data_IF_608363957459
#
_entry.id   IF_608363957459
#
_cell.length_a   1.000
_cell.length_b   1.000
_cell.length_c   1.000
_cell.angle_alpha   90.00
_cell.angle_beta   90.00
_cell.angle_gamma   90.00
#
_symmetry.space_group_name_H-M   'P 1'
#
loop_
_entity.id
_entity.type
_entity.pdbx_description
1 polymer ?
#
# COMPACT_ATOMS: atom_id res chain seq x y z
N UNK A 1 -7.45 -5.66 -21.89
CA UNK A 1 -7.11 -5.87 -20.81
C UNK A 1 -8.18 -6.05 -19.51
N UNK A 2 -7.88 -7.48 -18.92
CA UNK A 2 -9.18 -7.59 -17.78
C UNK A 2 -9.27 -7.11 -16.74
N UNK A 3 -10.48 -6.24 -16.86
CA UNK A 3 -10.57 -4.89 -15.43
C UNK A 3 -10.31 -5.96 -14.39
N UNK A 4 -11.31 -6.96 -14.19
CA UNK A 4 -11.55 -7.57 -12.63
C UNK A 4 -10.16 -8.50 -12.42
N UNK A 5 -9.44 -9.05 -13.56
CA UNK A 5 -7.98 -9.37 -12.80
C UNK A 5 -6.87 -8.62 -12.38
N UNK A 6 -7.19 -7.36 -13.22
CA UNK A 6 -6.13 -6.19 -12.56
C UNK A 6 -6.56 -5.80 -11.27
N UNK A 7 -8.47 -5.66 -10.85
CA UNK A 7 -8.62 -5.40 -9.40
C UNK A 7 -7.91 -6.51 -8.69
N UNK A 8 -7.79 -7.63 -8.48
CA UNK A 8 -7.87 -8.35 -7.79
C UNK A 8 -5.93 -8.62 -7.72
N UNK A 9 -5.36 -8.14 -8.77
CA UNK A 9 -3.91 -7.83 -8.65
C UNK A 9 -3.15 -6.49 -7.86
N UNK A 10 -3.95 -5.54 -7.83
CA UNK A 10 -4.44 -4.17 -6.91
C UNK A 10 -4.28 -4.74 -5.75
N UNK A 11 -5.65 -5.40 -5.34
CA UNK A 11 -5.95 -5.55 -3.92
C UNK A 11 -4.71 -6.83 -3.58
N UNK A 12 -4.45 -7.50 -4.31
CA UNK A 12 -2.97 -8.55 -3.49
C UNK A 12 -1.84 -7.37 -3.30
N UNK A 13 -1.47 -6.53 -3.90
CA UNK A 13 -0.88 -5.20 -3.67
C UNK A 13 -0.70 -4.74 -2.94
N UNK A 14 -2.10 -4.34 -2.36
CA UNK A 14 -2.61 -3.86 -1.05
C UNK A 14 -1.65 -4.36 0.07
N UNK A 15 -2.44 -5.78 -0.07
CA UNK A 15 -2.22 -7.01 1.31
C UNK A 15 -0.86 -7.06 0.92
N UNK A 16 -0.02 -6.74 0.37
CA UNK A 16 1.58 -7.01 0.58
C UNK A 16 2.24 -5.39 1.02
N UNK A 17 1.54 -4.24 0.37
CA UNK A 17 2.33 -3.11 1.23
C UNK A 17 1.50 -3.39 2.39
N UNK A 18 0.72 -3.53 3.40
CA UNK A 18 0.19 -3.90 4.23
C UNK A 18 1.49 -4.97 5.80
N UNK A 19 1.85 -5.92 4.63
CA UNK A 19 2.68 -6.78 5.12
C UNK A 19 1.63 -7.74 5.64
N UNK A 20 0.43 -8.11 5.04
CA UNK A 20 -0.02 -9.55 5.35
C UNK A 20 -1.10 -8.76 5.77
N UNK A 21 -2.35 -9.72 6.24
CA UNK A 21 -3.48 -9.89 7.33
C UNK A 21 -3.20 -9.63 8.45
N UNK A 22 -2.53 -8.52 9.13
CA UNK A 22 -2.09 -8.08 10.39
C UNK A 22 -2.62 -7.20 11.14
N UNK A 23 -3.18 -7.73 12.44
CA UNK A 23 -3.95 -6.89 13.56
C UNK A 23 -3.26 -5.62 13.34
N UNK A 24 -3.66 -4.55 14.04
CA UNK A 24 -2.88 -3.14 13.79
C UNK A 24 -3.36 -2.28 15.28
N UNK A 25 -3.14 -1.40 15.75
CA UNK A 25 -3.26 -0.77 17.04
C UNK A 25 -4.49 0.40 16.58
N UNK A 26 -5.49 0.13 15.75
CA UNK A 26 -6.60 0.75 15.40
C UNK A 26 -6.31 2.72 15.14
N UNK A 27 -5.04 3.03 15.13
CA UNK A 27 -4.51 4.53 14.68
C UNK A 27 -4.54 4.82 15.85
N UNK A 28 -4.11 4.17 17.50
CA UNK A 28 -4.42 5.47 18.28
C UNK A 28 -3.04 6.09 18.46
N UNK A 29 -1.76 4.73 17.19
CA UNK A 29 -0.80 5.95 18.09
C UNK A 29 -0.05 5.47 16.88
N UNK A 30 0.70 6.27 16.21
CA UNK A 30 1.57 6.02 14.70
C UNK A 30 2.69 5.54 14.80
N UNK A 31 2.66 3.73 14.11
CA UNK A 31 3.07 2.71 14.39
C UNK A 31 4.50 2.93 13.49
N UNK A 32 4.54 3.97 12.36
CA UNK A 32 5.58 4.06 11.13
C UNK A 32 5.65 2.92 10.78
N UNK A 33 5.01 1.80 10.58
CA UNK A 33 4.53 0.52 9.66
C UNK A 33 3.93 1.00 7.99
N UNK A 34 4.55 0.93 6.91
CA UNK A 34 3.44 1.34 5.74
C UNK A 34 2.14 0.55 6.04
N UNK A 35 0.62 1.11 5.48
CA UNK A 35 -0.19 0.91 5.54
C UNK A 35 -1.02 1.55 4.44
N UNK A 36 -2.00 0.41 3.42
CA UNK A 36 -2.74 1.01 2.52
C UNK A 36 -3.74 0.73 2.58
N UNK A 37 -5.04 1.27 1.64
CA UNK A 37 -6.02 1.21 1.54
C UNK A 37 -6.98 0.90 0.58
N UNK A 38 -7.09 0.29 0.29
CA UNK A 38 -8.26 -0.37 -1.20
C UNK A 38 -9.40 0.13 -1.13
N UNK A 39 -10.26 0.66 -2.06
CA UNK A 39 -11.36 1.62 -2.11
C UNK A 39 -12.07 1.22 -3.72
N UNK A 40 -13.28 0.10 -3.59
CA UNK A 40 -13.74 -0.11 -5.25
C UNK A 40 -15.17 1.02 -5.28
N UNK A 41 -15.10 1.75 -6.29
CA UNK A 41 -16.46 2.49 -6.22
C UNK A 41 -17.62 1.92 -7.45
N UNK A 42 -18.79 0.98 -7.16
CA UNK A 42 -18.94 0.70 -8.15
C UNK A 42 -20.47 1.24 -9.11
N UNK A 43 -20.48 2.69 -8.50
CA UNK A 43 -21.64 3.49 -9.00
C UNK A 43 -20.78 4.16 -10.35
N UNK A 44 -19.05 4.23 -10.05
CA UNK A 44 -18.31 4.86 -11.40
C UNK A 44 -16.99 3.56 -11.18
N UNK A 45 -17.60 2.85 -11.84
CA UNK A 45 -16.02 1.34 -11.92
C UNK A 45 -14.68 2.30 -11.56
N UNK A 46 -14.09 2.06 -10.58
CA UNK A 46 -12.89 2.50 -10.34
C UNK A 46 -12.08 1.81 -8.69
N UNK A 47 -10.95 2.07 -8.95
CA UNK A 47 -10.25 1.44 -7.83
C UNK A 47 -8.84 2.25 -7.06
N UNK A 48 -9.30 2.60 -6.09
CA UNK A 48 -8.19 3.89 -5.51
C UNK A 48 -7.52 2.91 -4.16
N UNK A 49 -6.27 3.38 -4.41
CA UNK A 49 -5.37 2.51 -3.47
C UNK A 49 -4.48 3.76 -2.69
N UNK A 50 -4.94 4.42 -1.42
CA UNK A 50 -4.07 5.51 -0.64
C UNK A 50 -3.07 4.36 0.07
N UNK A 51 -1.59 5.11 -0.07
CA UNK A 51 -0.40 4.21 0.66
C UNK A 51 -0.12 5.53 1.64
N UNK A 52 0.09 5.06 2.88
CA UNK A 52 0.65 5.82 4.02
C UNK A 52 1.87 5.13 4.44
N UNK A 53 2.81 5.42 3.55
CA UNK A 53 4.19 5.17 3.99
C UNK A 53 4.74 5.29 5.18
N UNK A 54 4.57 6.38 6.24
CA UNK A 54 5.05 5.91 7.39
C UNK A 54 3.80 5.63 8.35
N UNK A 55 2.84 4.96 8.18
CA UNK A 55 1.84 4.39 8.67
C UNK A 55 0.49 5.74 8.63
N UNK A 56 -0.47 5.04 8.83
CA UNK A 56 -1.64 6.00 9.11
C UNK A 56 -2.24 6.20 10.55
N UNK A 57 -2.56 7.19 10.34
CA UNK A 57 -3.16 7.26 12.22
C UNK A 57 -4.41 8.47 11.72
N UNK A 58 -5.37 8.59 12.53
CA UNK A 58 -6.68 9.44 12.93
C UNK A 58 -6.23 10.63 12.90
N UNK A 59 -5.27 11.32 13.18
CA UNK A 59 -5.05 12.66 13.17
C UNK A 59 -4.03 13.12 11.74
N UNK A 60 -5.05 14.16 11.04
CA UNK A 60 -4.57 14.13 9.54
C UNK A 60 -3.30 14.64 9.44
N UNK A 61 -2.57 15.21 10.87
CA UNK A 61 -1.21 15.87 10.69
C UNK A 61 0.15 14.58 10.33
N UNK A 62 -0.88 13.39 10.91
CA UNK A 62 0.37 12.05 10.50
C UNK A 62 0.10 11.80 9.27
N UNK A 63 -0.99 12.10 8.38
CA UNK A 63 -1.29 11.17 6.81
C UNK A 63 -0.64 12.18 5.85
N UNK A 64 0.16 12.90 6.50
CA UNK A 64 0.51 14.15 4.89
C UNK A 64 1.39 13.52 3.76
N UNK A 65 2.23 12.48 4.08
CA UNK A 65 2.59 12.02 2.61
C UNK A 65 2.33 10.50 1.97
N UNK A 66 0.70 10.80 1.66
CA UNK A 66 0.01 9.64 1.24
C UNK A 66 0.38 9.74 -0.30
N UNK A 67 0.21 8.20 -0.69
CA UNK A 67 0.40 8.47 -2.25
C UNK A 67 -0.81 7.52 -2.43
N UNK A 68 -1.54 8.11 -3.80
CA UNK A 68 -2.42 7.44 -4.04
C UNK A 68 -2.85 7.20 -5.71
N UNK A 69 -3.09 5.76 -5.87
CA UNK A 69 -3.37 5.42 -7.13
C UNK A 69 -4.68 4.96 -7.69
N UNK A 70 -5.02 5.31 -8.49
CA UNK A 70 -6.29 5.49 -9.55
C UNK A 70 -7.06 4.67 -10.99
N UNK A 71 -6.75 3.71 -11.02
CA UNK A 71 -7.38 3.01 -11.75
C UNK A 71 -9.09 3.09 -12.36
N UNK A 72 -8.97 3.60 -13.03
CA UNK A 72 -10.45 3.72 -13.43
C UNK A 72 -10.90 3.50 -14.96
N UNK A 73 -12.29 3.21 -14.78
CA UNK A 73 -12.83 2.35 -16.45
C UNK A 73 -12.57 3.33 -17.40
N UNK A 74 -12.98 4.69 -18.03
CA UNK A 74 -12.11 5.93 -18.60
C UNK A 74 -10.38 4.97 -18.83
N UNK A 75 -9.64 4.78 -18.23
CA UNK A 75 -8.30 4.86 -18.94
C UNK A 75 -8.19 4.08 -19.43
N UNK A 76 -7.13 4.44 -20.28
CA UNK A 76 -6.72 3.34 -21.46
C UNK A 76 -5.65 2.33 -20.50
N UNK A 77 -5.84 0.73 -21.58
CA UNK A 77 -5.14 -0.21 -21.14
C UNK A 77 -3.76 0.40 -20.87
N UNK A 78 -3.27 0.82 -21.73
CA UNK A 78 -1.30 0.99 -21.81
C UNK A 78 -1.71 2.35 -20.16
N UNK A 79 -2.55 3.13 -20.10
CA UNK A 79 -2.36 3.92 -18.76
C UNK A 79 -2.40 3.02 -17.15
N UNK A 80 -3.85 1.88 -17.43
CA UNK A 80 -3.28 1.28 -15.99
C UNK A 80 -2.44 0.36 -15.93
N UNK A 81 -1.94 -0.52 -17.24
CA UNK A 81 -0.89 -1.16 -17.24
C UNK A 81 0.30 -0.19 -16.55
N UNK A 82 0.92 0.63 -17.25
CA UNK A 82 1.86 1.34 -16.17
C UNK A 82 1.42 2.00 -15.24
N UNK A 83 0.47 2.28 -14.27
CA UNK A 83 0.09 2.81 -13.25
C UNK A 83 0.37 1.38 -12.05
N UNK A 84 -0.25 0.39 -12.50
CA UNK A 84 0.34 -0.85 -11.96
C UNK A 84 1.50 -1.59 -11.59
N UNK A 85 2.16 -0.79 -12.84
CA UNK A 85 3.95 -1.15 -12.97
C UNK A 85 4.70 -0.72 -11.88
N UNK A 86 3.82 0.95 -11.90
CA UNK A 86 4.18 1.75 -10.78
C UNK A 86 4.07 1.48 -9.50
N UNK A 87 2.82 1.10 -9.24
CA UNK A 87 2.04 0.38 -7.85
C UNK A 87 2.92 -0.65 -7.17
N UNK A 88 3.25 -1.41 -8.38
CA UNK A 88 4.06 -3.00 -8.02
C UNK A 88 5.55 -2.39 -7.77
N UNK A 89 5.88 -1.35 -8.45
CA UNK A 89 7.69 -1.37 -8.28
C UNK A 89 8.14 -0.41 -6.79
N UNK A 90 6.64 0.35 -6.34
CA UNK A 90 6.79 0.84 -5.17
C UNK A 90 6.36 0.21 -4.05
N UNK A 91 5.43 -0.98 -4.10
CA UNK A 91 5.15 -2.03 -3.16
C UNK A 91 6.21 -2.73 -2.80
N UNK A 92 7.14 -2.99 -3.44
CA UNK A 92 8.60 -4.07 -3.80
C UNK A 92 9.26 -3.10 -2.87
N UNK A 93 9.66 -1.84 -3.05
CA UNK A 93 10.25 -1.21 -2.68
C UNK A 93 10.15 -1.04 -1.11
N UNK A 94 8.82 -0.44 -0.38
CA UNK A 94 8.26 -0.73 0.62
C UNK A 94 8.38 -1.89 1.75
N UNK A 95 8.54 -2.82 0.71
CA UNK A 95 8.68 -4.66 1.29
C UNK A 95 10.38 -4.46 1.73
N UNK A 96 11.07 -4.00 0.60
CA UNK A 96 12.51 -4.21 1.38
C UNK A 96 13.07 -3.07 2.11
N UNK A 97 12.09 -2.42 2.81
CA UNK A 97 12.80 -1.51 3.48
C UNK A 97 12.37 -1.48 4.93
N UNK A 98 11.21 -2.73 5.00
CA UNK A 98 10.64 -3.33 6.02
C UNK A 98 11.78 -4.26 6.48
N UNK A 99 12.06 -5.16 5.52
CA UNK A 99 12.94 -6.53 5.62
C UNK A 99 14.43 -6.01 6.12
N UNK A 100 14.76 -4.61 5.90
CA UNK A 100 16.12 -4.11 6.19
C UNK A 100 15.78 -3.50 7.42
N UNK A 101 14.63 -2.99 8.24
CA UNK A 101 14.57 -2.41 9.50
C UNK A 101 14.35 -3.76 10.31
N UNK A 102 13.56 -4.86 9.48
CA UNK A 102 13.84 -6.17 10.27
C UNK A 102 15.20 -6.76 10.75
N UNK A 103 16.08 -6.72 9.37
CA UNK A 103 17.24 -7.41 9.99
C UNK A 103 18.01 -6.28 10.65
N UNK A 104 17.28 -5.63 11.12
CA UNK A 104 18.45 -4.46 11.91
C UNK A 104 18.37 -4.62 12.94
N UNK A 105 16.79 -5.04 13.56
CA UNK A 105 16.09 -5.04 14.57
C UNK A 105 16.48 -6.49 15.48
N UNK A 106 17.25 -7.47 14.06
CA UNK A 106 17.30 -8.70 14.88
C UNK A 106 19.44 -8.94 15.25
N UNK A 107 19.82 -7.82 14.16
CA UNK A 107 21.34 -7.73 15.41
C UNK A 107 21.60 -6.88 16.33
N UNK A 108 20.30 -6.18 16.43
CA UNK A 108 20.78 -5.23 17.42
C UNK A 108 20.08 -6.25 18.96
N UNK A 109 19.39 -7.17 18.96
CA UNK A 109 18.94 -8.41 19.81
C UNK A 109 19.76 -9.40 19.82
N UNK A 110 20.87 -9.68 18.82
CA UNK A 110 21.87 -10.40 19.06
C UNK A 110 22.69 -10.32 19.62
N UNK A 111 22.89 -8.71 20.03
CA UNK A 111 24.28 -8.28 20.78
C UNK A 111 24.04 -8.12 22.29
N UNK A 112 22.84 -8.40 22.70
CA UNK A 112 22.56 -8.93 24.18
C UNK A 112 22.68 -10.30 24.15
#
# INVERSE_FOLDING_TARGET
MDKIKLAHEVLDLVFKANGGFIERSGGKEPTGEPTAFFTFSGHCPSVDVSIFPNGWHHDADYNKERVDFTFSDWHEDEELEEKLKKLREYVDALNRLRECVEELEKKEGADD
#
